data_IF_525710039190
#
_entry.id   IF_525710039190
#
_cell.length_a   1.000
_cell.length_b   1.000
_cell.length_c   1.000
_cell.angle_alpha   90.00
_cell.angle_beta   90.00
_cell.angle_gamma   90.00
#
_symmetry.space_group_name_H-M   'P 1'
#
loop_
_entity.id
_entity.type
_entity.pdbx_description
1 polymer ?
#
# COMPACT_ATOMS: atom_id res chain seq x y z
N UNK A 1 -0.25 -21.58 -9.55
CA UNK A 1 1.28 -21.13 -8.71
C UNK A 1 2.05 -20.16 -9.89
N UNK A 2 2.52 -19.19 -8.74
CA UNK A 2 3.49 -17.82 -9.40
C UNK A 2 5.28 -18.68 -9.26
N UNK A 3 5.04 -18.68 -10.55
CA UNK A 3 6.47 -18.43 -10.88
C UNK A 3 7.02 -16.76 -10.65
N UNK A 4 8.11 -16.59 -10.54
CA UNK A 4 8.64 -15.50 -10.21
C UNK A 4 10.35 -15.83 -11.28
N UNK A 5 10.15 -14.91 -12.30
CA UNK A 5 11.49 -14.87 -12.99
C UNK A 5 12.86 -14.37 -12.51
N UNK A 6 13.59 -15.51 -11.58
CA UNK A 6 14.92 -14.81 -11.18
C UNK A 6 16.17 -14.77 -12.38
N UNK A 7 16.41 -13.41 -12.82
CA UNK A 7 17.22 -13.29 -13.70
C UNK A 7 18.81 -13.10 -12.84
N UNK A 8 19.24 -14.65 -12.97
CA UNK A 8 20.50 -14.87 -12.87
C UNK A 8 21.25 -14.71 -13.55
N UNK A 9 21.85 -14.01 -13.85
CA UNK A 9 23.09 -14.06 -15.11
C UNK A 9 22.65 -15.16 -16.19
N UNK A 10 22.33 -14.51 -17.46
CA UNK A 10 21.96 -14.91 -18.86
C UNK A 10 21.48 -16.18 -19.56
N UNK A 11 20.11 -16.88 -18.41
CA UNK A 11 19.83 -18.07 -18.55
C UNK A 11 18.48 -17.85 -17.29
N UNK A 12 17.59 -17.85 -18.34
CA UNK A 12 16.00 -18.34 -17.58
C UNK A 12 16.11 -19.30 -16.34
N UNK A 13 16.04 -19.06 -15.23
CA UNK A 13 16.20 -20.01 -14.33
C UNK A 13 14.45 -20.63 -13.94
N UNK A 14 13.57 -21.19 -13.94
CA UNK A 14 12.23 -21.13 -13.46
C UNK A 14 12.52 -21.85 -12.31
N UNK A 15 12.02 -21.06 -10.98
CA UNK A 15 11.75 -21.17 -10.00
C UNK A 15 10.50 -21.32 -9.28
N UNK A 16 10.17 -22.58 -9.09
CA UNK A 16 8.38 -22.74 -8.76
C UNK A 16 8.44 -22.52 -6.92
N UNK A 17 7.63 -21.18 -6.38
CA UNK A 17 7.69 -20.73 -5.08
C UNK A 17 5.82 -21.29 -4.42
N UNK A 18 5.97 -22.05 -3.63
CA UNK A 18 4.63 -22.97 -3.27
C UNK A 18 3.99 -21.83 -2.58
N UNK A 19 4.76 -20.71 -1.92
CA UNK A 19 4.22 -19.66 -0.98
C UNK A 19 5.17 -18.38 -1.42
N UNK A 20 4.41 -17.25 -1.35
CA UNK A 20 5.08 -15.60 -1.35
C UNK A 20 5.10 -15.13 -0.59
N UNK A 21 5.84 -14.78 0.35
CA UNK A 21 5.56 -13.55 1.48
C UNK A 21 5.59 -12.76 1.25
N UNK A 22 4.76 -11.78 1.80
CA UNK A 22 4.84 -9.80 1.53
C UNK A 22 6.17 -10.00 1.94
N UNK A 23 6.83 -9.07 1.19
CA UNK A 23 8.22 -8.73 1.71
C UNK A 23 8.44 -7.11 1.51
N UNK A 24 7.62 -6.30 1.45
CA UNK A 24 7.26 -5.22 1.12
C UNK A 24 6.55 -4.92 2.29
N UNK A 25 7.42 -3.30 3.43
CA UNK A 25 6.72 -3.05 4.48
C UNK A 25 6.26 -1.64 4.05
N UNK A 26 5.17 -1.78 3.80
CA UNK A 26 4.30 -0.31 3.02
C UNK A 26 4.82 0.60 3.61
N UNK A 27 4.33 0.63 4.79
CA UNK A 27 4.31 1.73 5.94
C UNK A 27 5.74 2.58 5.62
N UNK A 28 6.83 1.61 5.97
CA UNK A 28 8.24 1.96 6.08
C UNK A 28 8.68 2.61 4.71
N UNK A 29 7.81 2.18 3.44
CA UNK A 29 8.45 2.84 2.32
C UNK A 29 7.78 4.03 2.25
N UNK A 30 6.62 3.95 3.03
CA UNK A 30 5.70 5.26 2.78
C UNK A 30 6.02 6.45 3.54
N UNK A 31 6.33 5.78 4.74
CA UNK A 31 7.69 7.11 5.64
C UNK A 31 8.91 7.16 5.62
N UNK A 32 9.24 6.66 4.86
CA UNK A 32 10.50 6.97 4.17
C UNK A 32 11.92 7.23 5.17
N UNK A 33 11.85 6.54 6.28
CA UNK A 33 12.61 7.15 7.29
C UNK A 33 12.44 8.42 7.67
N UNK A 34 11.49 9.49 7.39
CA UNK A 34 11.46 10.69 7.76
C UNK A 34 10.78 10.39 9.51
N UNK A 35 10.90 11.23 10.72
CA UNK A 35 10.47 11.61 12.08
C UNK A 35 9.42 12.39 11.41
N UNK A 36 8.39 11.52 11.18
CA UNK A 36 6.83 12.88 10.82
C UNK A 36 6.23 12.79 12.17
N UNK A 37 5.32 13.63 12.42
CA UNK A 37 4.40 14.36 13.55
C UNK A 37 3.27 13.56 13.82
N UNK A 38 2.82 12.83 14.98
CA UNK A 38 2.05 11.76 14.81
C UNK A 38 0.81 11.98 13.88
N UNK A 39 0.62 13.61 13.99
CA UNK A 39 -1.03 13.62 12.78
C UNK A 39 -0.61 13.43 11.00
N UNK A 40 0.87 13.21 11.01
CA UNK A 40 1.43 13.07 9.79
C UNK A 40 1.77 11.38 9.47
N UNK A 41 1.89 10.76 10.94
CA UNK A 41 1.96 9.19 11.21
C UNK A 41 0.42 8.39 10.25
N UNK A 42 -0.22 9.35 11.32
CA UNK A 42 -1.71 9.17 11.31
C UNK A 42 -2.30 8.71 9.79
N UNK A 43 -1.80 9.73 9.03
CA UNK A 43 -2.52 10.06 7.70
C UNK A 43 -1.35 8.93 6.81
N UNK A 44 -0.61 8.89 6.81
CA UNK A 44 0.03 7.92 6.19
C UNK A 44 -0.36 6.37 6.66
N UNK A 45 -0.67 6.28 7.58
CA UNK A 45 -1.14 4.48 8.46
C UNK A 45 -2.92 4.87 7.41
N UNK A 46 -3.50 5.62 7.85
CA UNK A 46 -4.78 5.65 6.74
C UNK A 46 -4.33 5.76 5.15
N UNK A 47 -3.29 6.02 4.48
CA UNK A 47 -3.15 5.78 3.26
C UNK A 47 -2.88 4.20 2.96
N UNK A 48 -2.08 3.99 4.14
CA UNK A 48 -1.58 2.17 3.80
C UNK A 48 -2.58 1.44 3.47
N UNK A 49 -3.69 1.49 4.77
CA UNK A 49 -5.28 1.16 4.85
C UNK A 49 -5.70 0.67 3.49
N UNK A 50 -6.20 2.14 2.96
CA UNK A 50 -6.41 2.57 1.67
C UNK A 50 -5.78 1.71 0.12
N UNK A 51 -4.40 2.01 0.44
CA UNK A 51 -3.67 1.16 -0.73
C UNK A 51 -3.73 -0.43 -0.19
N UNK A 52 -3.95 -0.89 1.04
CA UNK A 52 -3.76 -2.33 0.94
C UNK A 52 -5.34 -3.20 0.15
N UNK A 53 -6.18 -2.40 0.78
CA UNK A 53 -7.90 -2.48 0.26
C UNK A 53 -7.27 -2.12 -0.78
N UNK A 54 -7.17 -1.75 -1.95
CA UNK A 54 -6.92 -1.16 -3.78
C UNK A 54 -6.10 -2.26 -4.77
N UNK A 55 -4.79 -2.50 -3.61
CA UNK A 55 -4.08 -3.54 -4.55
C UNK A 55 -3.96 -4.99 -3.55
N UNK A 56 -5.70 -4.96 -3.55
CA UNK A 56 -5.82 -6.39 -3.02
C UNK A 56 -5.66 -7.31 -4.33
N UNK A 57 -5.33 -8.44 -4.30
CA UNK A 57 -5.15 -9.40 -5.70
C UNK A 57 -6.32 -9.76 -5.80
N UNK A 58 -7.38 -10.20 -5.41
CA UNK A 58 -8.72 -10.75 -5.26
C UNK A 58 -9.58 -9.58 -5.55
N UNK A 59 -9.85 -9.61 -7.43
CA UNK A 59 -10.73 -8.22 -7.36
C UNK A 59 -12.08 -7.77 -7.01
N UNK A 60 -12.60 -8.98 -6.17
CA UNK A 60 -13.71 -8.80 -5.15
C UNK A 60 -13.73 -8.61 -4.32
N UNK A 61 -12.23 -8.68 -3.51
CA UNK A 61 -11.76 -7.74 -2.55
C UNK A 61 -11.28 -6.60 -2.62
N UNK A 62 -11.45 -6.01 -3.89
CA UNK A 62 -11.14 -4.61 -3.55
C UNK A 62 -11.84 -4.05 -3.59
N UNK A 63 -11.20 -2.97 -2.94
CA UNK A 63 -12.24 -1.84 -2.75
C UNK A 63 -12.75 -0.85 -4.14
N UNK A 64 -14.25 -0.93 -3.82
CA UNK A 64 -15.33 -0.33 -4.41
C UNK A 64 -14.71 0.95 -4.25
N UNK A 65 -15.35 1.91 -5.40
CA UNK A 65 -15.61 3.23 -5.24
C UNK A 65 -16.05 3.87 -4.43
N UNK A 66 -17.12 3.88 -4.14
CA UNK A 66 -17.71 4.13 -2.64
C UNK A 66 -17.17 4.16 -1.91
N UNK A 67 -16.47 2.80 -1.30
CA UNK A 67 -16.01 2.79 -0.28
C UNK A 67 -14.80 3.81 -0.29
N UNK A 68 -14.06 3.75 -1.58
CA UNK A 68 -12.86 3.87 -1.64
C UNK A 68 -13.00 5.75 -1.14
N UNK A 69 -13.86 6.62 -1.61
CA UNK A 69 -14.24 7.85 -1.58
C UNK A 69 -14.97 8.19 0.30
N UNK A 70 -15.22 6.28 0.69
CA UNK A 70 -15.67 7.39 1.83
C UNK A 70 -14.43 6.75 3.21
N UNK A 71 -13.82 6.69 2.63
CA UNK A 71 -12.29 6.27 3.42
C UNK A 71 -11.75 7.35 4.10
N UNK A 72 -11.33 6.74 5.69
CA UNK A 72 -11.27 8.11 6.52
C UNK A 72 -9.74 9.27 6.08
N UNK A 73 -9.02 8.53 5.02
CA UNK A 73 -7.70 9.36 4.25
C UNK A 73 -8.36 10.38 3.36
N UNK A 74 -9.50 10.06 3.06
CA UNK A 74 -10.02 11.15 1.71
C UNK A 74 -11.22 11.76 2.61
N UNK A 75 -11.88 11.54 3.62
CA UNK A 75 -12.76 12.29 4.39
C UNK A 75 -12.25 12.86 5.15
N UNK A 76 -10.67 12.58 5.92
CA UNK A 76 -10.52 13.71 6.90
C UNK A 76 -10.00 14.99 6.18
N UNK A 77 -10.44 15.66 6.14
CA UNK A 77 -10.19 16.88 5.81
C UNK A 77 -8.88 17.42 6.92
N UNK A 78 -8.02 18.48 6.27
CA UNK A 78 -7.41 19.07 6.34
C UNK A 78 -7.65 19.77 7.01
N UNK A 79 -7.67 19.83 8.79
CA UNK A 79 -7.94 20.67 9.49
C UNK A 79 -6.30 21.87 9.03
N UNK A 80 -6.61 22.54 7.61
CA UNK A 80 -5.96 24.09 7.21
C UNK A 80 -7.13 24.66 7.04
N UNK A 81 -7.24 25.48 8.42
CA UNK A 81 -8.31 26.95 8.40
C UNK A 81 -7.12 27.63 7.41
N UNK A 82 -7.46 27.53 5.64
CA UNK A 82 -7.33 29.23 5.38
C UNK A 82 -8.74 29.60 5.30
N UNK A 83 -8.92 30.47 7.06
CA UNK A 83 -9.66 32.06 6.63
C UNK A 83 -9.02 32.92 5.57
N UNK A 84 -8.96 32.76 4.70
CA UNK A 84 -9.56 34.23 3.69
C UNK A 84 -10.43 33.97 3.01
#
# INVERSE_FOLDING_TARGET
MLLKTLFCGKKEKIVVMPAVKAIRNLQQELVADQNLPDDQHRKVTQLKDLLEHMFSLDPTKRISLNQALCHPFIQEKKSGNELN
#
